data_IF_915919670067
#
_entry.id   IF_915919670067
#
_cell.length_a   1.000
_cell.length_b   1.000
_cell.length_c   1.000
_cell.angle_alpha   90.00
_cell.angle_beta   90.00
_cell.angle_gamma   90.00
#
_symmetry.space_group_name_H-M   'P 1'
#
loop_
_entity.id
_entity.type
_entity.pdbx_description
1 polymer ?
#
# COMPACT_ATOMS: atom_id res chain seq x y z
N UNK A 1 -12.54 3.95 -2.40
CA UNK A 1 -13.09 4.17 -1.51
C UNK A 1 -12.21 4.43 0.02
N UNK A 2 -12.96 4.69 1.01
CA UNK A 2 -12.10 5.18 2.24
C UNK A 2 -11.71 4.12 2.88
N UNK A 3 -10.28 3.87 3.40
CA UNK A 3 -10.06 2.42 4.02
C UNK A 3 -10.71 2.53 5.90
N UNK A 4 -11.36 1.57 5.85
CA UNK A 4 -11.18 1.15 7.28
C UNK A 4 -10.28 0.84 8.63
N UNK A 5 -11.09 0.35 9.58
CA UNK A 5 -10.01 0.02 10.80
C UNK A 5 -10.50 -0.47 11.74
N UNK A 6 -10.33 -1.97 12.12
CA UNK A 6 -10.84 -2.82 13.15
C UNK A 6 -9.68 -2.81 14.37
N UNK A 7 -10.38 -3.31 15.52
CA UNK A 7 -9.54 -3.65 16.75
C UNK A 7 -10.20 -5.09 17.02
N UNK A 8 -9.11 -6.05 15.95
CA UNK A 8 -9.36 -7.63 15.83
C UNK A 8 -9.84 -8.43 16.90
N UNK A 9 -8.67 -8.10 17.89
CA UNK A 9 -9.13 -8.38 19.82
C UNK A 9 -10.06 -8.15 20.44
N UNK A 10 -10.59 -7.17 20.38
CA UNK A 10 -11.64 -6.86 20.81
C UNK A 10 -13.04 -6.52 20.03
N UNK A 11 -12.89 -6.82 18.81
CA UNK A 11 -13.85 -7.14 17.53
C UNK A 11 -13.34 -7.56 16.19
N UNK A 12 -13.43 -9.00 16.64
CA UNK A 12 -13.36 -10.42 15.85
C UNK A 12 -14.06 -10.30 14.54
N UNK A 13 -15.24 -9.73 14.37
CA UNK A 13 -16.08 -9.87 13.71
C UNK A 13 -15.90 -8.50 13.11
N UNK A 14 -15.63 -7.84 12.94
CA UNK A 14 -15.33 -6.19 12.34
C UNK A 14 -16.52 -5.36 11.82
N UNK A 15 -17.02 -5.51 13.45
CA UNK A 15 -18.87 -4.83 12.44
C UNK A 15 -18.34 -3.39 13.40
N UNK A 16 -17.39 -3.26 14.19
CA UNK A 16 -17.06 -1.38 14.21
C UNK A 16 -16.02 -1.24 13.65
N UNK A 17 -15.97 -0.31 13.01
CA UNK A 17 -15.06 0.42 11.71
C UNK A 17 -14.64 1.96 12.97
N UNK A 18 -13.45 1.87 12.93
CA UNK A 18 -12.86 3.00 13.91
C UNK A 18 -12.07 3.85 13.38
N UNK A 19 -12.35 3.92 12.32
CA UNK A 19 -11.67 4.68 10.96
C UNK A 19 -12.14 6.36 11.27
N UNK A 20 -11.34 7.24 11.38
CA UNK A 20 -11.77 8.87 11.96
C UNK A 20 -11.91 8.82 13.18
N UNK A 21 -11.65 7.78 14.20
CA UNK A 21 -11.74 7.76 15.82
C UNK A 21 -10.53 8.62 15.56
N UNK A 22 -10.06 10.05 16.91
CA UNK A 22 -8.86 10.34 17.09
C UNK A 22 -7.69 10.18 17.75
N UNK A 23 -8.31 8.27 18.78
CA UNK A 23 -7.52 7.36 19.28
C UNK A 23 -7.20 6.60 18.29
N UNK A 24 -7.34 6.44 16.77
CA UNK A 24 -7.46 5.01 16.17
C UNK A 24 -6.45 6.00 15.13
N UNK A 25 -6.50 7.44 14.69
CA UNK A 25 -5.21 8.32 13.77
C UNK A 25 -4.18 7.88 14.50
N UNK A 26 -3.76 7.62 15.37
CA UNK A 26 -2.19 7.48 15.48
C UNK A 26 -2.08 6.27 15.28
N UNK A 27 -2.52 4.80 15.43
CA UNK A 27 -2.58 3.19 14.96
C UNK A 27 -2.54 3.70 13.90
N UNK A 28 -3.58 4.01 13.32
CA UNK A 28 -3.50 4.10 11.55
C UNK A 28 -2.58 5.10 10.77
N UNK A 29 -2.00 6.10 11.22
CA UNK A 29 -0.85 6.91 11.13
C UNK A 29 0.42 5.87 11.06
N UNK A 30 0.62 5.03 12.07
CA UNK A 30 1.79 3.81 12.38
C UNK A 30 1.66 3.03 11.23
N UNK A 31 0.96 2.86 10.21
CA UNK A 31 0.23 1.35 9.48
C UNK A 31 1.02 2.44 8.08
N UNK A 32 0.24 3.58 8.06
CA UNK A 32 -0.20 4.12 6.47
C UNK A 32 0.99 4.76 6.25
N UNK A 33 2.03 5.47 7.07
CA UNK A 33 3.15 6.37 7.10
C UNK A 33 3.98 5.11 6.30
N UNK A 34 4.25 4.25 6.97
CA UNK A 34 5.67 3.02 5.91
C UNK A 34 4.42 2.42 5.24
N UNK A 35 3.97 2.01 5.03
CA UNK A 35 3.18 1.55 4.03
C UNK A 35 3.09 2.75 2.77
N UNK A 36 2.57 3.99 2.68
CA UNK A 36 3.36 4.42 1.86
C UNK A 36 4.68 4.64 1.05
N UNK A 37 5.61 4.97 2.38
CA UNK A 37 7.14 4.82 1.84
C UNK A 37 7.34 3.25 1.20
N UNK A 38 6.75 2.22 1.75
CA UNK A 38 7.28 1.50 0.86
C UNK A 38 6.99 1.45 -0.86
N UNK A 39 5.36 2.06 -1.05
CA UNK A 39 4.82 2.15 -2.40
C UNK A 39 5.81 3.36 -3.12
N UNK A 40 6.63 4.38 -2.28
CA UNK A 40 7.49 5.04 -3.49
C UNK A 40 8.38 4.52 -3.32
N UNK A 41 9.20 3.58 -2.29
CA UNK A 41 10.40 3.13 -2.48
C UNK A 41 10.20 1.81 -4.14
N UNK A 42 9.04 1.43 -4.14
CA UNK A 42 8.73 0.05 -5.02
C UNK A 42 8.62 1.17 -6.33
N UNK A 43 7.97 2.08 -6.20
CA UNK A 43 7.98 3.13 -7.50
C UNK A 43 9.40 3.31 -7.79
N UNK A 44 9.89 4.18 -7.05
CA UNK A 44 11.39 4.16 -7.53
C UNK A 44 12.28 3.11 -7.59
N UNK A 45 12.36 2.20 -7.04
CA UNK A 45 12.83 0.58 -7.22
C UNK A 45 12.46 0.48 -8.71
N UNK A 46 11.34 0.21 -9.30
CA UNK A 46 10.78 -0.41 -10.40
C UNK A 46 11.26 1.05 -11.54
N UNK A 47 11.13 2.08 -11.37
CA UNK A 47 12.08 2.72 -12.29
C UNK A 47 13.48 3.14 -12.52
N UNK A 48 14.03 2.74 -11.41
CA UNK A 48 15.72 2.26 -11.65
C UNK A 48 16.23 1.32 -12.25
N UNK A 49 15.06 -0.01 -12.12
CA UNK A 49 15.28 -1.43 -12.54
C UNK A 49 15.10 -0.93 -14.32
N UNK A 50 13.78 -0.45 -14.29
CA UNK A 50 13.33 -0.82 -15.94
C UNK A 50 13.26 0.63 -16.69
N UNK A 51 13.34 2.01 -16.03
CA UNK A 51 13.50 3.00 -16.81
C UNK A 51 11.98 3.53 -16.59
N UNK A 52 11.56 4.28 -17.52
CA UNK A 52 10.42 5.59 -17.82
C UNK A 52 9.77 3.81 -17.99
N UNK A 53 8.45 3.72 -17.72
CA UNK A 53 7.26 2.64 -17.81
C UNK A 53 6.83 2.84 -19.50
N UNK A 54 7.36 3.97 -20.10
CA UNK A 54 6.89 3.72 -21.58
C UNK A 54 7.89 2.89 -22.43
N UNK A 55 8.83 3.03 -21.47
CA UNK A 55 9.97 2.60 -22.54
C UNK A 55 10.12 0.65 -21.80
N UNK A 56 8.99 0.48 -21.27
CA UNK A 56 9.35 -0.92 -20.42
C UNK A 56 8.27 -1.86 -20.77
N UNK A 57 7.40 -1.73 -22.00
CA UNK A 57 6.78 -2.71 -22.42
C UNK A 57 7.23 -3.52 -23.41
N UNK A 58 8.55 -3.77 -23.60
CA UNK A 58 9.17 -4.30 -24.59
C UNK A 58 10.13 -4.75 -23.71
N UNK A 59 10.62 -4.57 -22.59
CA UNK A 59 11.92 -5.86 -22.06
C UNK A 59 10.81 -6.53 -20.70
N UNK A 60 9.69 -5.61 -19.79
CA UNK A 60 8.86 -6.57 -19.49
C UNK A 60 8.08 -7.33 -19.55
N UNK A 61 7.55 -7.61 -21.20
CA UNK A 61 6.78 -8.77 -22.04
C UNK A 61 7.73 -9.85 -21.84
N UNK A 62 9.40 -9.54 -22.27
CA UNK A 62 10.24 -10.64 -22.49
C UNK A 62 10.70 -11.12 -21.26
N UNK A 63 10.69 -10.59 -20.12
CA UNK A 63 10.46 -11.25 -18.99
C UNK A 63 9.77 -12.04 -18.00
N UNK A 64 8.50 -11.97 -18.64
CA UNK A 64 7.04 -12.66 -18.12
C UNK A 64 7.04 -13.94 -19.33
N UNK A 65 7.77 -14.03 -20.39
CA UNK A 65 7.63 -14.89 -20.94
C UNK A 65 6.63 -15.04 -22.17
N UNK A 66 6.17 -14.05 -22.65
CA UNK A 66 5.71 -14.25 -23.84
C UNK A 66 6.40 -13.87 -25.04
#
# INVERSE_FOLDING_TARGET
GAPSLFHLTKDPKELKDLWGNASASVGARLLLDPMWILRQWNVEWKKAQWGNAASVSSRFAADLGE
#
